data_IF_790176660660
#
_entry.id   IF_790176660660
#
_cell.length_a   1.000
_cell.length_b   1.000
_cell.length_c   1.000
_cell.angle_alpha   90.00
_cell.angle_beta   90.00
_cell.angle_gamma   90.00
#
_symmetry.space_group_name_H-M   'P 1'
#
loop_
_entity.id
_entity.type
_entity.pdbx_description
1 polymer ?
#
# COMPACT_ATOMS: atom_id res chain seq x y z
N UNK A 1 -18.69 -27.67 -18.64
CA UNK A 1 -18.07 -26.51 -18.06
C UNK A 1 -18.87 -25.58 -16.97
N UNK A 2 -18.37 -25.28 -15.50
CA UNK A 2 -19.48 -24.55 -14.67
C UNK A 2 -18.90 -22.90 -15.09
N UNK A 3 -19.66 -22.07 -14.81
CA UNK A 3 -19.65 -20.76 -15.09
C UNK A 3 -18.86 -19.93 -13.76
N UNK A 4 -19.11 -20.78 -12.59
CA UNK A 4 -18.34 -19.87 -11.27
C UNK A 4 -17.85 -20.69 -10.46
N UNK A 5 -17.62 -20.51 -9.49
CA UNK A 5 -16.57 -21.49 -8.51
C UNK A 5 -17.74 -21.97 -7.94
N UNK A 6 -17.82 -22.97 -6.94
CA UNK A 6 -18.94 -23.73 -6.42
C UNK A 6 -18.17 -23.86 -4.63
N UNK A 7 -19.11 -23.88 -3.82
CA UNK A 7 -18.43 -23.82 -2.35
C UNK A 7 -20.16 -25.02 -1.68
N UNK A 8 -19.25 -26.14 -1.59
CA UNK A 8 -19.80 -27.72 -1.28
C UNK A 8 -20.02 -27.44 0.48
N UNK A 9 -20.70 -27.22 1.22
CA UNK A 9 -20.77 -27.10 2.59
C UNK A 9 -20.83 -28.77 3.08
N UNK A 10 -20.19 -28.91 4.19
CA UNK A 10 -20.29 -30.58 4.71
C UNK A 10 -21.39 -30.93 4.98
N UNK A 11 -21.92 -31.79 4.04
CA UNK A 11 -23.37 -32.22 4.32
C UNK A 11 -23.77 -33.44 5.16
N UNK A 12 -23.22 -34.23 6.17
CA UNK A 12 -23.36 -35.13 6.90
C UNK A 12 -22.95 -34.77 8.71
N UNK A 13 -23.21 -35.44 9.50
CA UNK A 13 -22.56 -35.40 10.91
C UNK A 13 -21.58 -36.58 10.58
N UNK A 14 -21.65 -37.33 10.11
CA UNK A 14 -20.49 -38.73 9.77
C UNK A 14 -19.30 -38.09 8.90
N UNK A 15 -18.41 -36.84 8.38
CA UNK A 15 -17.11 -36.52 8.16
C UNK A 15 -17.00 -36.30 6.60
N UNK A 16 -17.97 -36.17 6.12
CA UNK A 16 -17.62 -35.21 4.52
C UNK A 16 -17.19 -34.03 4.57
N UNK A 17 -16.28 -34.17 4.69
CA UNK A 17 -15.47 -32.52 4.94
C UNK A 17 -16.18 -31.57 3.47
N UNK A 18 -16.39 -29.98 3.92
CA UNK A 18 -16.53 -28.67 3.17
C UNK A 18 -15.48 -28.97 1.47
N UNK A 19 -16.01 -29.15 0.43
CA UNK A 19 -15.05 -28.45 -1.04
C UNK A 19 -15.34 -27.28 -1.76
N UNK A 20 -14.10 -26.72 -2.23
CA UNK A 20 -14.44 -25.69 -3.32
C UNK A 20 -14.74 -26.62 -4.45
N UNK A 21 -14.96 -26.54 -5.77
CA UNK A 21 -14.73 -26.74 -6.77
C UNK A 21 -14.86 -25.78 -7.80
N UNK A 22 -13.91 -25.81 -8.71
CA UNK A 22 -13.55 -24.48 -9.77
C UNK A 22 -14.09 -24.90 -11.07
N UNK A 23 -14.17 -24.00 -11.73
CA UNK A 23 -14.63 -24.11 -13.12
C UNK A 23 -14.50 -25.36 -14.02
N UNK A 24 -13.18 -25.56 -14.02
CA UNK A 24 -12.68 -26.62 -14.42
C UNK A 24 -13.20 -28.28 -13.70
N UNK A 25 -13.68 -28.13 -12.46
CA UNK A 25 -14.42 -29.30 -12.12
C UNK A 25 -13.05 -29.74 -10.81
N UNK A 26 -12.16 -29.29 -10.45
CA UNK A 26 -10.99 -29.73 -9.79
C UNK A 26 -11.90 -29.26 -8.30
N UNK A 27 -11.74 -30.26 -7.21
CA UNK A 27 -11.95 -29.84 -5.85
C UNK A 27 -11.14 -29.74 -4.84
N UNK A 28 -11.08 -29.19 -4.21
CA UNK A 28 -9.96 -28.44 -3.42
C UNK A 28 -10.93 -28.66 -1.70
N UNK A 29 -10.28 -29.37 -0.98
CA UNK A 29 -10.51 -29.77 0.54
C UNK A 29 -9.65 -28.85 1.50
N UNK A 30 -10.14 -29.09 2.84
CA UNK A 30 -9.50 -28.16 3.76
C UNK A 30 -8.27 -29.17 3.82
N UNK A 31 -6.87 -28.08 3.76
CA UNK A 31 -5.70 -28.81 4.20
C UNK A 31 -4.65 -27.93 5.05
N UNK A 32 -5.24 -27.25 5.76
CA UNK A 32 -4.87 -26.42 7.43
C UNK A 32 -5.10 -25.46 7.58
N UNK A 33 -4.65 -24.60 8.52
CA UNK A 33 -5.27 -23.61 9.15
C UNK A 33 -3.97 -22.36 9.33
N UNK A 34 -4.34 -21.18 9.31
CA UNK A 34 -3.22 -20.04 9.64
C UNK A 34 -2.52 -20.30 10.99
N UNK A 35 -1.55 -20.39 11.35
CA UNK A 35 -0.60 -20.04 12.99
C UNK A 35 -1.36 -19.28 14.00
N UNK A 36 -1.69 -18.23 13.23
CA UNK A 36 -2.09 -17.27 14.18
C UNK A 36 -3.02 -16.23 13.63
N UNK A 37 -3.63 -15.63 14.80
CA UNK A 37 -4.52 -13.63 14.89
C UNK A 37 -5.55 -13.51 14.09
N UNK A 38 -6.72 -14.79 13.92
CA UNK A 38 -7.57 -14.62 13.35
C UNK A 38 -9.27 -14.36 14.35
N UNK A 39 -9.80 -12.75 13.91
CA UNK A 39 -11.73 -13.00 14.91
C UNK A 39 -12.26 -14.02 13.83
N UNK A 40 -12.19 -14.33 12.91
CA UNK A 40 -12.82 -15.41 12.27
C UNK A 40 -11.93 -16.69 12.38
N UNK A 41 -12.96 -17.90 11.66
CA UNK A 41 -12.22 -18.92 11.50
C UNK A 41 -11.64 -19.17 10.07
N UNK A 42 -10.41 -19.49 10.00
CA UNK A 42 -10.44 -19.14 8.86
C UNK A 42 -9.30 -20.65 8.77
N UNK A 43 -9.52 -21.40 7.24
CA UNK A 43 -8.95 -22.61 6.93
C UNK A 43 -8.28 -22.06 5.47
N UNK A 44 -7.21 -23.18 4.95
CA UNK A 44 -6.77 -23.68 3.54
C UNK A 44 -7.23 -24.59 3.07
N UNK A 45 -7.88 -24.41 2.01
CA UNK A 45 -8.15 -25.64 0.57
C UNK A 45 -7.16 -25.63 -0.38
N UNK A 46 -6.76 -26.90 -0.81
CA UNK A 46 -5.92 -27.40 -1.66
C UNK A 46 -5.35 -28.69 -1.85
N UNK A 47 -4.95 -29.06 -2.53
CA UNK A 47 -4.80 -30.86 -2.63
C UNK A 47 -3.78 -31.05 -1.28
N UNK A 48 -3.41 -32.14 -1.04
CA UNK A 48 -3.02 -32.66 -0.27
C UNK A 48 -1.60 -33.06 -1.02
N UNK A 49 -0.61 -32.30 -0.10
CA UNK A 49 1.02 -31.86 -0.29
C UNK A 49 1.37 -30.91 -1.47
N UNK A 50 0.21 -30.23 -1.66
CA UNK A 50 -0.11 -28.72 -2.73
C UNK A 50 0.03 -27.67 -1.74
N UNK A 51 0.75 -26.20 -2.33
CA UNK A 51 0.22 -25.18 -1.72
C UNK A 51 -1.22 -24.94 -1.62
N UNK A 52 -1.89 -24.39 -0.46
CA UNK A 52 -3.09 -23.57 -0.76
C UNK A 52 -3.47 -23.04 -1.57
N UNK A 53 -5.05 -23.55 -2.27
CA UNK A 53 -5.30 -22.59 -3.59
C UNK A 53 -6.62 -21.37 -3.01
N UNK A 54 -7.04 -21.78 -1.82
CA UNK A 54 -7.94 -20.64 -1.38
C UNK A 54 -7.87 -20.93 0.17
N UNK A 55 -8.22 -19.27 0.25
CA UNK A 55 -8.61 -19.36 2.22
C UNK A 55 -9.89 -19.07 2.45
N UNK A 56 -10.66 -19.66 2.99
CA UNK A 56 -11.55 -19.89 3.41
C UNK A 56 -12.27 -19.59 4.95
N UNK A 57 -12.50 -17.70 5.00
CA UNK A 57 -12.94 -17.26 6.37
C UNK A 57 -14.81 -17.53 6.75
N UNK A 58 -14.99 -17.83 8.09
CA UNK A 58 -16.52 -17.88 7.94
C UNK A 58 -15.99 -17.12 9.95
N UNK A 59 -17.28 -16.57 9.78
CA UNK A 59 -17.37 -16.16 11.87
C UNK A 59 -17.19 -17.49 12.85
N UNK A 60 -16.42 -16.58 13.66
CA UNK A 60 -16.61 -17.42 15.37
C UNK A 60 -17.57 -17.39 16.00
N UNK A 61 -18.15 -18.98 15.72
CA UNK A 61 -19.39 -19.10 16.75
C UNK A 61 -18.87 -18.86 18.47
N UNK A 62 -20.19 -18.28 19.58
CA UNK A 62 -19.51 -17.92 20.64
C UNK A 62 -19.37 -18.93 21.52
N UNK A 63 -20.31 -19.94 21.07
CA UNK A 63 -19.31 -21.93 21.73
C UNK A 63 -19.40 -22.54 20.68
N UNK A 64 -18.16 -23.13 20.99
CA UNK A 64 -17.73 -24.22 19.60
C UNK A 64 -18.26 -25.63 20.76
N UNK A 65 -19.22 -25.96 20.55
CA UNK A 65 -19.62 -27.27 20.85
C UNK A 65 -19.49 -28.69 19.88
N UNK A 66 -19.62 -28.33 18.70
CA UNK A 66 -19.84 -29.48 17.68
C UNK A 66 -19.46 -28.67 16.39
N UNK A 67 -19.47 -29.73 15.35
CA UNK A 67 -18.85 -29.21 14.19
C UNK A 67 -20.10 -28.90 13.27
N UNK A 68 -21.27 -29.06 13.93
CA UNK A 68 -22.45 -28.48 13.47
C UNK A 68 -22.46 -26.70 13.92
N UNK A 69 -22.03 -26.53 14.45
CA UNK A 69 -22.01 -25.16 14.96
C UNK A 69 -21.76 -24.29 14.07
N UNK A 70 -20.76 -24.49 13.07
CA UNK A 70 -19.81 -23.64 12.18
C UNK A 70 -20.77 -23.59 10.81
N UNK A 71 -21.79 -24.38 10.79
CA UNK A 71 -23.25 -24.81 9.68
C UNK A 71 -24.09 -23.49 10.11
N UNK A 72 -24.33 -23.04 11.55
CA UNK A 72 -24.97 -22.34 11.79
C UNK A 72 -25.77 -21.10 10.85
N UNK A 73 -26.95 -21.34 10.29
CA UNK A 73 -27.41 -20.11 9.82
C UNK A 73 -28.02 -18.74 10.42
N UNK A 74 -27.52 -19.02 11.64
CA UNK A 74 -27.30 -17.80 13.31
C UNK A 74 -26.25 -16.90 12.64
N UNK A 75 -24.86 -17.43 12.22
CA UNK A 75 -23.67 -16.93 12.13
C UNK A 75 -24.07 -16.10 10.46
N UNK A 76 -24.67 -16.03 9.91
CA UNK A 76 -25.60 -15.67 8.29
C UNK A 76 -26.39 -14.68 8.37
N UNK A 77 -25.75 -13.36 9.71
CA UNK A 77 -26.95 -12.24 9.87
C UNK A 77 -26.54 -10.91 9.51
N UNK A 78 -26.96 -10.42 8.85
CA UNK A 78 -26.52 -8.95 9.01
C UNK A 78 -25.37 -8.73 8.58
N UNK A 79 -24.95 -8.63 10.11
CA UNK A 79 -23.82 -7.80 10.38
C UNK A 79 -22.63 -8.71 9.82
N UNK A 80 -22.46 -10.08 9.76
CA UNK A 80 -21.24 -10.61 9.49
C UNK A 80 -21.54 -10.88 7.79
N UNK A 81 -22.83 -10.63 7.43
CA UNK A 81 -22.76 -10.23 5.78
C UNK A 81 -22.29 -9.07 5.33
N UNK A 82 -22.73 -8.40 5.85
CA UNK A 82 -22.03 -6.93 5.58
C UNK A 82 -20.87 -6.66 5.60
N UNK A 83 -20.14 -7.26 6.50
CA UNK A 83 -18.34 -7.37 7.25
C UNK A 83 -18.03 -8.26 5.88
N UNK A 84 -18.34 -9.24 5.74
CA UNK A 84 -17.79 -10.24 4.44
C UNK A 84 -17.88 -9.38 2.86
N UNK A 85 -19.37 -9.01 2.78
CA UNK A 85 -19.31 -8.34 1.19
C UNK A 85 -18.25 -7.25 1.44
N UNK A 86 -18.36 -6.16 2.30
CA UNK A 86 -17.25 -5.39 2.11
C UNK A 86 -15.33 -6.00 1.82
N UNK A 87 -15.72 -6.65 2.75
CA UNK A 87 -14.23 -7.48 2.60
C UNK A 87 -13.60 -8.12 1.42
N UNK A 88 -15.01 -8.31 0.37
CA UNK A 88 -15.05 -9.15 -0.46
C UNK A 88 -14.90 -7.79 -1.59
N UNK A 89 -15.86 -7.32 -1.30
CA UNK A 89 -15.69 -5.88 -2.78
C UNK A 89 -14.46 -5.02 -2.08
N UNK A 90 -13.55 -4.95 -1.10
CA UNK A 90 -12.27 -4.08 -0.82
C UNK A 90 -11.45 -5.19 -2.14
N UNK A 91 -11.19 -6.71 -1.67
CA UNK A 91 -10.36 -7.85 -1.92
C UNK A 91 -10.64 -7.85 -3.72
N UNK A 92 -11.59 -7.32 -4.40
CA UNK A 92 -11.87 -7.28 -5.33
C UNK A 92 -11.17 -5.97 -5.99
N UNK A 93 -11.17 -5.25 -5.27
CA UNK A 93 -10.65 -3.89 -6.10
C UNK A 93 -8.81 -4.66 -6.06
N UNK A 94 -8.49 -4.49 -4.88
CA UNK A 94 -7.04 -4.63 -4.44
C UNK A 94 -6.62 -5.99 -5.21
N UNK A 95 -7.03 -6.88 -6.19
CA UNK A 95 -6.51 -7.88 -5.98
C UNK A 95 -7.81 -8.29 -7.54
N UNK A 96 -7.60 -7.23 -8.77
CA UNK A 96 -8.86 -7.98 -9.61
C UNK A 96 -8.42 -8.65 -10.16
N UNK A 97 -7.09 -9.69 -10.69
CA UNK A 97 -6.89 -10.56 -10.97
C UNK A 97 -7.16 -12.01 -10.46
N UNK A 98 -7.48 -12.23 -9.15
CA UNK A 98 -7.89 -12.92 -8.30
C UNK A 98 -9.00 -12.85 -7.40
N UNK A 99 -9.85 -13.15 -7.94
CA UNK A 99 -10.99 -12.75 -7.40
C UNK A 99 -12.13 -13.59 -6.50
N UNK A 100 -12.48 -13.08 -5.22
CA UNK A 100 -12.86 -13.18 -3.68
C UNK A 100 -14.49 -13.79 -4.26
N UNK A 101 -14.92 -15.10 -3.49
CA UNK A 101 -16.43 -14.76 -3.53
C UNK A 101 -16.49 -15.70 -2.13
N UNK A 102 -18.43 -14.62 -2.04
CA UNK A 102 -19.41 -14.80 -0.90
C UNK A 102 -20.01 -15.69 -0.91
N UNK A 103 -19.90 -17.45 -0.27
CA UNK A 103 -21.19 -17.81 -0.05
C UNK A 103 -22.37 -18.10 0.80
N UNK A 104 -23.59 -17.97 0.69
CA UNK A 104 -24.17 -17.48 2.00
C UNK A 104 -25.61 -18.85 2.20
N UNK A 105 -25.49 -19.77 1.19
CA UNK A 105 -26.58 -20.64 1.57
C UNK A 105 -26.65 -21.52 3.01
N UNK A 106 -25.95 -21.93 2.85
CA UNK A 106 -25.96 -23.12 4.51
C UNK A 106 -25.23 -22.97 5.56
N UNK A 107 -24.90 -21.36 5.67
CA UNK A 107 -23.66 -20.29 6.74
C UNK A 107 -23.51 -19.57 5.69
N UNK A 108 -22.06 -18.69 6.17
CA UNK A 108 -22.10 -17.63 5.20
C UNK A 108 -19.83 -18.20 5.62
N UNK A 109 -19.39 -17.95 4.11
CA UNK A 109 -18.11 -18.46 4.06
C UNK A 109 -17.61 -17.41 2.94
N UNK A 110 -16.91 -16.40 2.53
CA UNK A 110 -15.58 -15.62 2.74
C UNK A 110 -14.09 -16.47 1.55
N UNK A 111 -14.75 -16.89 0.40
CA UNK A 111 -13.43 -18.12 -0.30
C UNK A 111 -12.40 -16.69 -1.14
N UNK A 112 -11.46 -16.29 -0.34
CA UNK A 112 -10.54 -15.74 -1.06
C UNK A 112 -9.34 -16.52 -1.64
N UNK A 113 -8.70 -16.17 -2.97
CA UNK A 113 -7.60 -17.23 -3.87
C UNK A 113 -6.27 -17.02 -2.66
N UNK A 114 -5.77 -18.16 -2.09
CA UNK A 114 -4.36 -17.83 -1.62
C UNK A 114 -3.58 -17.41 -1.84
N UNK A 115 -2.59 -16.22 -1.16
CA UNK A 115 -1.82 -15.61 -1.58
C UNK A 115 -0.26 -15.84 -1.20
N UNK A 116 0.67 -15.94 -1.92
CA UNK A 116 2.36 -16.77 -1.36
C UNK A 116 2.83 -16.37 -0.36
N UNK A 117 3.45 -17.16 0.29
CA UNK A 117 4.09 -16.03 1.37
C UNK A 117 4.31 -16.62 2.67
N UNK A 118 4.74 -15.63 4.37
CA UNK A 118 4.74 -15.89 5.44
C UNK A 118 3.91 -14.27 6.15
N UNK A 119 3.38 -14.25 6.80
CA UNK A 119 3.24 -12.97 7.45
C UNK A 119 5.02 -12.38 7.95
N UNK A 120 4.47 -11.09 7.94
CA UNK A 120 5.83 -10.30 7.82
C UNK A 120 6.66 -10.54 9.37
N UNK A 121 5.39 -10.54 10.69
CA UNK A 121 5.85 -11.19 12.34
C UNK A 121 6.87 -12.50 11.71
N UNK A 122 6.74 -13.22 11.10
CA UNK A 122 7.58 -14.51 10.93
C UNK A 122 9.28 -14.03 10.23
N UNK A 123 9.21 -13.01 9.62
CA UNK A 123 10.81 -12.47 9.45
C UNK A 123 11.76 -11.46 10.29
N UNK A 124 10.68 -10.91 11.32
CA UNK A 124 11.09 -10.27 12.27
C UNK A 124 12.10 -10.89 13.33
N UNK A 125 12.54 -12.20 13.08
CA UNK A 125 13.45 -13.15 13.62
C UNK A 125 14.89 -12.45 13.75
N UNK A 126 15.26 -11.30 12.79
CA UNK A 126 16.43 -11.17 12.72
C UNK A 126 17.82 -12.51 12.00
N UNK A 127 16.97 -13.17 11.44
CA UNK A 127 17.24 -13.99 10.30
C UNK A 127 18.61 -13.59 9.38
N UNK A 128 17.79 -12.65 9.06
CA UNK A 128 18.05 -11.92 7.70
C UNK A 128 19.55 -11.09 7.64
N UNK A 129 20.16 -10.58 6.57
CA UNK A 129 21.29 -10.37 6.20
C UNK A 129 20.83 -8.78 6.21
N UNK A 130 21.59 -7.49 5.99
CA UNK A 130 20.79 -6.22 6.12
C UNK A 130 20.21 -5.81 5.03
N UNK A 131 20.41 -6.51 3.66
CA UNK A 131 20.71 -6.22 2.15
C UNK A 131 19.26 -6.41 1.96
N UNK A 132 19.02 -8.21 2.37
CA UNK A 132 17.48 -8.81 2.64
C UNK A 132 16.51 -8.27 3.35
N UNK A 133 16.63 -7.99 4.43
CA UNK A 133 15.76 -6.65 5.36
C UNK A 133 15.93 -5.40 4.26
N UNK A 134 16.20 -4.95 4.02
CA UNK A 134 16.10 -3.70 3.06
C UNK A 134 15.09 -3.42 1.87
N UNK A 135 15.49 -4.64 1.24
CA UNK A 135 14.91 -4.94 0.51
C UNK A 135 13.26 -5.98 0.39
N UNK A 136 13.10 -6.21 1.58
CA UNK A 136 12.03 -6.55 2.40
C UNK A 136 11.17 -5.66 2.78
N UNK A 137 12.00 -4.20 3.31
CA UNK A 137 11.25 -3.24 4.03
C UNK A 137 10.75 -2.69 2.47
N UNK A 138 11.70 -2.34 1.09
CA UNK A 138 10.91 -1.78 0.70
C UNK A 138 9.81 -2.57 -0.66
N UNK A 139 9.53 -3.86 -0.37
CA UNK A 139 8.39 -4.20 -0.84
C UNK A 139 7.22 -4.14 -0.23
N UNK A 140 7.38 -4.04 1.57
CA UNK A 140 6.25 -3.79 1.86
C UNK A 140 5.88 -2.25 1.81
N UNK A 141 6.96 -1.28 2.01
CA UNK A 141 6.53 0.16 1.62
C UNK A 141 5.72 0.39 -0.20
N UNK A 142 6.37 -0.17 -1.06
CA UNK A 142 5.60 0.18 -2.31
C UNK A 142 4.24 -0.55 -2.43
N UNK A 143 4.12 -2.02 -1.50
CA UNK A 143 2.33 -2.48 -1.27
C UNK A 143 1.62 -1.83 -0.75
N UNK A 144 2.05 -0.84 0.14
CA UNK A 144 1.18 -0.07 1.18
C UNK A 144 1.05 1.57 0.13
N UNK A 145 1.56 1.30 -0.60
CA UNK A 145 1.82 2.58 -1.38
C UNK A 145 0.78 2.36 -2.83
N UNK A 146 0.67 1.08 -3.04
CA UNK A 146 -0.02 0.52 -3.99
C UNK A 146 -1.52 0.44 -3.66
N UNK A 147 -1.40 0.39 -2.34
CA UNK A 147 -2.54 0.22 -1.76
C UNK A 147 -3.03 1.80 -1.08
N UNK A 148 -2.60 2.68 -1.00
CA UNK A 148 -3.05 3.94 -0.80
C UNK A 148 -3.35 4.58 -1.97
N UNK A 149 -2.70 4.27 -3.04
CA UNK A 149 -3.45 4.65 -4.61
C UNK A 149 -4.59 4.34 -4.78
N UNK A 150 -5.43 3.59 -4.49
CA UNK A 150 -6.90 2.97 -4.47
C UNK A 150 -7.56 3.60 -3.61
N UNK A 151 -6.54 4.69 -3.17
CA UNK A 151 -7.93 5.34 -2.32
C UNK A 151 -8.83 4.79 -0.57
N UNK A 152 -7.44 3.77 -0.31
CA UNK A 152 -7.91 2.91 0.65
C UNK A 152 -6.83 3.31 1.65
N UNK A 153 -8.02 3.37 3.28
CA UNK A 153 -7.14 3.24 4.25
C UNK A 153 -7.21 1.89 5.61
N UNK A 154 -5.80 1.49 5.54
CA UNK A 154 -6.15 0.35 6.30
C UNK A 154 -6.24 0.97 7.97
N UNK A 155 -7.86 0.34 8.55
CA UNK A 155 -7.58 0.49 9.77
C UNK A 155 -7.06 -0.51 11.15
N UNK A 156 -6.54 -1.02 10.86
CA UNK A 156 -5.86 -2.56 11.74
C UNK A 156 -4.31 -2.91 11.20
N UNK A 157 -3.77 -1.76 10.64
CA UNK A 157 -2.71 -1.64 10.05
C UNK A 157 -1.58 -2.62 11.32
N UNK A 158 -0.66 -3.82 11.10
CA UNK A 158 -0.27 -4.38 11.80
C UNK A 158 0.88 -5.33 11.54
N UNK A 159 2.26 -6.04 11.49
CA UNK A 159 3.16 -6.67 10.80
C UNK A 159 2.01 -7.73 10.11
N UNK A 160 1.45 -9.11 10.95
CA UNK A 160 0.10 -10.01 10.86
C UNK A 160 -0.63 -9.48 9.70
N UNK A 161 -0.67 -8.43 8.80
CA UNK A 161 -1.49 -7.71 8.29
C UNK A 161 -0.42 -7.68 6.85
N UNK A 162 0.48 -8.04 6.52
CA UNK A 162 1.47 -8.30 5.54
C UNK A 162 1.64 -9.80 5.14
N UNK A 163 1.76 -10.12 4.16
CA UNK A 163 2.15 -11.37 3.58
C UNK A 163 3.98 -11.46 2.96
N UNK A 164 4.49 -11.68 3.43
CA UNK A 164 5.98 -11.63 2.13
C UNK A 164 6.53 -12.71 1.46
N UNK A 165 5.74 -12.76 0.46
CA UNK A 165 6.92 -14.04 -0.51
C UNK A 165 8.47 -13.28 -1.12
N UNK A 166 9.14 -14.29 -0.51
CA UNK A 166 10.11 -14.36 -1.25
C UNK A 166 10.13 -15.22 -2.65
N UNK A 167 10.55 -14.33 -3.34
CA UNK A 167 10.72 -15.25 -4.80
C UNK A 167 12.34 -15.69 -4.74
N UNK A 168 12.09 -17.14 -5.99
CA UNK A 168 13.16 -17.54 -6.39
C UNK A 168 14.88 -16.59 -6.82
N UNK A 169 14.54 -15.61 -7.05
CA UNK A 169 15.47 -14.45 -7.32
C UNK A 169 16.32 -13.97 -6.32
N UNK A 170 15.69 -13.76 -5.46
CA UNK A 170 16.07 -13.80 -3.98
C UNK A 170 15.41 -12.00 -3.77
N UNK A 171 14.17 -11.65 -4.97
CA UNK A 171 13.63 -10.56 -4.48
C UNK A 171 12.01 -11.07 -3.94
N UNK A 172 11.51 -9.84 -2.81
CA UNK A 172 10.36 -9.95 -2.13
C UNK A 172 8.91 -9.56 -2.75
N UNK A 173 8.33 -9.93 -2.64
CA UNK A 173 6.26 -9.51 -2.94
C UNK A 173 5.76 -9.21 -1.61
N UNK A 174 5.03 -8.25 -1.28
CA UNK A 174 4.67 -7.77 0.07
C UNK A 174 2.96 -7.82 -1.04
N UNK A 175 2.18 -8.12 0.23
CA UNK A 175 0.81 -8.14 -0.19
C UNK A 175 0.37 -7.59 1.48
N UNK A 176 -0.74 -7.20 1.29
CA UNK A 176 -2.07 -6.32 2.66
C UNK A 176 -2.77 -7.46 2.55
N UNK A 177 -3.18 -7.89 3.54
CA UNK A 177 -4.54 -8.75 3.99
C UNK A 177 -5.13 -8.57 4.67
N UNK A 178 -6.89 -8.92 5.58
CA UNK A 178 -7.41 -8.70 6.34
C UNK A 178 -8.01 -7.67 6.14
N UNK A 179 -8.73 -7.38 4.80
CA UNK A 179 -9.26 -6.25 4.71
C UNK A 179 -10.59 -6.10 5.13
N UNK A 180 -11.46 -6.50 6.04
CA UNK A 180 -12.41 -6.24 6.90
C UNK A 180 -12.02 -4.90 7.33
N UNK A 181 -11.57 -4.54 7.92
CA UNK A 181 -11.39 -3.23 8.66
C UNK A 181 -10.92 -1.76 7.70
N UNK A 182 -10.65 -2.22 6.15
CA UNK A 182 -10.37 -0.78 5.49
C UNK A 182 -11.42 -0.42 5.55
N UNK A 183 -10.93 1.23 5.45
CA UNK A 183 -12.30 1.95 5.26
C UNK A 183 -11.45 3.08 4.17
N UNK A 184 -12.09 4.37 3.17
CA UNK A 184 -11.42 5.14 1.99
C UNK A 184 -10.80 5.98 2.86
N UNK A 185 -9.42 6.16 2.31
CA UNK A 185 -8.84 7.27 2.79
C UNK A 185 -9.27 8.92 2.41
N UNK A 186 -9.39 9.33 3.69
CA UNK A 186 -9.67 11.06 3.60
C UNK A 186 -8.55 11.60 3.44
N UNK A 187 -9.10 13.04 3.07
CA UNK A 187 -7.76 13.98 2.59
C UNK A 187 -7.28 14.20 4.37
N UNK A 188 -8.25 14.40 5.45
CA UNK A 188 -7.82 14.86 6.57
C UNK A 188 -7.48 13.38 7.67
N UNK A 189 -7.30 12.17 7.35
CA UNK A 189 -6.69 11.18 7.33
C UNK A 189 -5.47 11.48 7.95
N UNK A 190 -5.05 11.83 9.56
CA UNK A 190 -3.46 11.78 10.13
C UNK A 190 -3.30 10.36 10.40
N UNK A 191 -2.43 9.79 9.36
CA UNK A 191 -0.67 9.34 10.02
C UNK A 191 -0.85 8.79 10.96
N UNK A 192 -1.62 8.67 12.00
CA UNK A 192 -0.92 8.35 13.17
C UNK A 192 -0.84 6.57 13.53
N UNK A 193 -1.74 6.04 12.71
CA UNK A 193 -1.02 4.46 13.02
C UNK A 193 -0.15 3.67 12.26
N UNK A 194 -0.52 3.91 10.95
CA UNK A 194 0.66 3.41 10.17
C UNK A 194 1.81 4.15 9.79
N UNK A 195 2.18 5.11 10.28
CA UNK A 195 2.93 5.36 10.06
C UNK A 195 4.01 5.02 11.81
N UNK A 196 3.78 4.90 12.74
CA UNK A 196 4.36 4.17 13.26
C UNK A 196 4.69 3.16 13.01
N UNK A 197 3.63 2.03 12.30
CA UNK A 197 4.08 0.41 12.27
C UNK A 197 5.52 1.02 10.93
N UNK A 198 5.24 1.68 9.91
CA UNK A 198 6.12 1.99 9.05
C UNK A 198 7.39 2.36 9.43
N UNK A 199 7.29 3.74 10.01
CA UNK A 199 8.77 4.00 10.57
C UNK A 199 8.92 2.98 11.49
N UNK A 200 8.58 2.29 12.37
CA UNK A 200 9.15 1.62 12.98
C UNK A 200 9.81 0.49 11.89
N UNK A 201 9.24 -0.37 10.86
CA UNK A 201 9.90 -0.69 9.84
C UNK A 201 11.03 -0.23 9.53
N UNK A 202 11.04 0.56 8.70
CA UNK A 202 12.26 1.75 8.27
C UNK A 202 13.49 1.86 9.64
N UNK A 203 12.97 2.23 10.47
CA UNK A 203 14.37 2.23 11.90
C UNK A 203 14.69 0.80 11.89
N UNK A 204 14.07 0.12 11.75
CA UNK A 204 15.33 -1.77 11.95
C UNK A 204 15.53 -1.88 10.77
N UNK A 205 15.67 -0.60 9.77
CA UNK A 205 17.06 -1.03 8.63
C UNK A 205 18.22 -0.36 8.77
N UNK A 206 18.32 0.29 10.33
CA UNK A 206 19.39 1.06 10.35
C UNK A 206 19.28 2.60 9.70
N UNK A 207 18.56 2.89 8.82
CA UNK A 207 18.49 4.12 8.01
C UNK A 207 17.80 4.99 8.87
N UNK A 208 19.07 6.61 8.82
CA UNK A 208 18.22 7.65 9.28
C UNK A 208 16.77 8.05 8.57
N UNK A 209 15.59 8.16 9.08
CA UNK A 209 14.76 8.74 8.84
C UNK A 209 14.84 9.63 7.63
N UNK A 210 14.50 10.38 6.83
CA UNK A 210 15.37 11.40 5.64
C UNK A 210 14.39 12.48 6.28
N UNK A 211 15.41 13.58 6.30
CA UNK A 211 15.28 14.69 6.52
C UNK A 211 15.24 15.72 5.86
N UNK A 212 15.38 15.31 4.62
CA UNK A 212 14.83 15.71 3.13
C UNK A 212 14.85 15.35 2.46
N UNK A 213 14.08 16.09 1.22
CA UNK A 213 12.90 16.01 0.18
C UNK A 213 13.90 15.22 -1.31
N UNK A 214 14.05 13.84 -1.75
CA UNK A 214 14.60 13.23 -2.48
C UNK A 214 14.39 14.25 -3.66
N UNK A 215 15.57 13.85 -4.64
CA UNK A 215 15.62 14.31 -5.28
C UNK A 215 15.04 14.52 -6.76
N UNK A 216 13.43 15.75 -7.30
CA UNK A 216 12.95 15.51 -7.88
C UNK A 216 11.10 15.26 -7.18
N UNK A 217 11.14 14.84 -5.93
CA UNK A 217 10.00 15.09 -5.18
C UNK A 217 9.68 16.48 -5.20
N UNK A 218 8.50 16.65 -4.72
CA UNK A 218 8.14 18.33 -4.03
C UNK A 218 7.85 18.26 -2.94
N UNK A 219 8.26 18.65 -1.57
CA UNK A 219 8.02 19.30 -0.57
C UNK A 219 7.17 20.65 -0.70
N UNK A 220 6.17 20.63 -0.08
CA UNK A 220 5.63 22.28 -0.30
C UNK A 220 6.73 23.67 0.25
N UNK A 221 7.59 23.80 -0.24
CA UNK A 221 8.62 25.06 -0.08
C UNK A 221 7.59 25.98 1.05
N UNK A 222 7.54 26.14 1.50
CA UNK A 222 6.51 27.16 2.42
C UNK A 222 7.64 28.14 2.37
N UNK A 223 7.57 29.63 2.06
CA UNK A 223 8.00 30.63 2.35
C UNK A 223 7.57 31.56 2.92
N UNK A 224 7.70 32.00 4.28
CA UNK A 224 6.53 32.77 4.86
C UNK A 224 7.23 34.02 4.76
N UNK A 225 6.63 34.49 3.93
CA UNK A 225 7.08 36.04 3.45
C UNK A 225 6.09 36.94 3.23
N UNK A 226 5.60 38.20 4.52
CA UNK A 226 4.61 38.52 4.21
C UNK A 226 4.82 39.71 2.72
N UNK A 227 3.92 39.09 1.74
CA UNK A 227 3.75 39.67 0.38
C UNK A 227 2.51 40.26 0.17
N UNK A 228 2.61 41.35 0.45
CA UNK A 228 1.09 41.95 0.34
C UNK A 228 0.22 42.19 -1.22
N UNK A 229 0.91 41.72 -1.93
CA UNK A 229 0.76 41.90 -3.54
C UNK A 229 1.15 40.77 -4.62
N UNK A 230 1.05 40.37 -5.27
CA UNK A 230 1.33 38.91 -6.29
C UNK A 230 2.85 39.51 -6.69
N UNK A 231 3.09 40.94 -7.18
CA UNK A 231 4.34 41.62 -7.60
C UNK A 231 5.30 41.41 -6.77
N UNK A 232 4.81 41.61 -5.18
CA UNK A 232 6.15 41.03 -4.06
C UNK A 232 6.60 39.68 -4.24
N UNK A 233 5.33 38.76 -4.36
CA UNK A 233 5.40 37.50 -4.16
C UNK A 233 6.26 36.90 -5.57
N UNK A 234 6.18 37.42 -6.66
CA UNK A 234 7.18 37.15 -7.71
C UNK A 234 8.81 37.85 -7.30
N UNK A 235 8.94 38.65 -6.98
CA UNK A 235 9.97 39.41 -6.48
C UNK A 235 10.80 38.34 -5.37
N UNK A 236 10.13 38.01 -4.87
CA UNK A 236 10.78 36.52 -3.85
C UNK A 236 11.05 35.23 -4.45
N UNK A 237 10.32 35.09 -5.64
CA UNK A 237 10.65 33.53 -5.98
C UNK A 237 12.19 33.57 -6.74
N UNK A 238 12.06 34.83 -7.26
CA UNK A 238 13.66 34.93 -7.63
C UNK A 238 14.96 34.66 -7.23
N UNK A 239 14.68 35.11 -6.01
CA UNK A 239 15.77 34.36 -4.60
C UNK A 239 15.91 33.49 -4.06
N UNK A 240 14.71 32.80 -4.43
CA UNK A 240 14.74 31.26 -3.62
C UNK A 240 15.73 30.96 -5.42
N UNK A 241 15.42 30.87 -6.58
CA UNK A 241 15.32 30.32 -8.03
C UNK A 241 16.96 29.34 -7.90
N UNK A 242 17.95 29.77 -7.46
CA UNK A 242 19.23 29.29 -7.64
C UNK A 242 19.23 27.84 -6.27
N UNK A 243 18.48 27.92 -5.93
CA UNK A 243 18.11 26.36 -4.76
C UNK A 243 17.20 25.72 -5.41
N UNK A 244 16.93 25.87 -6.81
CA UNK A 244 16.10 25.15 -6.74
C UNK A 244 16.10 24.13 -7.88
N UNK A 245 16.22 22.68 -8.02
CA UNK A 245 16.34 21.67 -8.98
C UNK A 245 15.71 21.86 -10.29
N UNK A 246 16.90 22.27 -11.58
CA UNK A 246 16.48 22.08 -12.55
C UNK A 246 15.97 20.84 -13.02
N UNK A 247 15.87 19.90 -12.38
CA UNK A 247 15.81 18.51 -13.03
C UNK A 247 14.48 17.82 -13.16
N UNK A 248 13.49 18.56 -12.09
CA UNK A 248 12.14 18.08 -12.05
C UNK A 248 11.07 19.41 -11.51
N UNK A 249 10.00 19.69 -11.74
CA UNK A 249 9.30 20.66 -11.28
C UNK A 249 9.05 21.07 -9.63
N UNK A 250 8.96 22.19 -9.38
CA UNK A 250 8.80 22.46 -7.42
C UNK A 250 7.60 23.20 -7.65
N UNK A 251 6.86 22.93 -6.26
CA UNK A 251 5.58 23.01 -5.59
C UNK A 251 6.52 24.41 -4.76
N UNK A 252 5.83 25.94 -4.84
CA UNK A 252 5.98 26.91 -3.44
C UNK A 252 5.06 27.71 -3.35
N UNK A 253 4.82 27.29 -2.22
CA UNK A 253 3.87 28.31 -1.22
C UNK A 253 4.60 29.74 -0.73
N UNK A 254 3.76 30.74 -1.10
CA UNK A 254 4.23 32.04 -0.38
C UNK A 254 2.88 32.65 0.41
N UNK A 255 3.30 32.35 1.78
CA UNK A 255 2.26 32.34 3.20
C UNK A 255 1.70 34.08 2.56
N UNK A 256 0.49 34.27 2.95
CA UNK A 256 0.01 35.74 2.71
C UNK A 256 -0.22 36.44 4.15
N UNK A 257 0.30 37.28 4.74
CA UNK A 257 0.03 37.14 6.37
C UNK A 257 -0.97 38.26 6.20
N UNK A 258 -1.17 38.99 5.15
CA UNK A 258 -2.51 39.73 5.87
C UNK A 258 -4.27 38.96 5.92
N UNK A 259 -4.89 39.32 7.11
CA UNK A 259 -6.36 38.56 7.24
C UNK A 259 -6.99 38.54 6.48
N UNK A 260 -7.61 37.59 5.77
CA UNK A 260 -8.67 36.88 4.97
C UNK A 260 -8.11 37.11 3.61
N UNK A 261 -6.67 37.31 3.35
CA UNK A 261 -6.06 36.71 1.66
C UNK A 261 -5.64 35.23 1.04
N UNK A 262 -5.78 34.74 0.39
CA UNK A 262 -5.31 33.86 0.44
C UNK A 262 -3.65 33.84 -0.32
N UNK A 263 -2.99 32.77 0.08
CA UNK A 263 -1.66 32.27 -0.10
C UNK A 263 -1.57 32.19 -1.60
N UNK A 264 -0.17 32.27 -1.93
CA UNK A 264 0.10 32.08 -3.40
C UNK A 264 0.85 30.88 -3.33
N UNK A 265 0.02 29.81 -4.61
CA UNK A 265 1.19 28.77 -5.03
C UNK A 265 1.59 29.12 -6.35
N UNK A 266 2.71 28.58 -6.78
CA UNK A 266 3.75 28.59 -8.03
C UNK A 266 4.33 27.55 -8.12
N UNK A 267 4.84 27.01 -9.48
CA UNK A 267 5.48 25.74 -9.62
C UNK A 267 6.56 26.81 -10.28
N UNK A 268 8.20 26.00 -9.96
CA UNK A 268 9.18 26.55 -10.70
C UNK A 268 9.12 24.94 -11.36
N UNK A 269 9.35 25.21 -13.41
CA UNK A 269 9.35 23.89 -14.06
C UNK A 269 9.95 24.72 -15.14
N UNK A 270 9.84 23.86 -16.49
CA UNK A 270 10.95 24.07 -17.53
C UNK A 270 9.04 24.34 -18.58
N UNK A 271 9.10 25.67 -19.09
CA UNK A 271 8.30 26.53 -19.62
C UNK A 271 8.25 26.15 -20.99
N UNK A 272 7.11 26.54 -21.59
CA UNK A 272 6.95 25.69 -23.08
C UNK A 272 8.06 26.92 -23.95
N UNK A 273 8.86 27.45 -23.62
CA UNK A 273 9.99 27.74 -24.48
C UNK A 273 11.32 27.50 -23.75
N UNK A 274 11.31 26.39 -23.53
CA UNK A 274 12.25 25.46 -23.12
C UNK A 274 13.00 25.97 -21.51
N UNK A 275 12.56 27.10 -20.86
CA UNK A 275 13.37 27.66 -20.03
C UNK A 275 12.80 27.69 -18.62
N UNK A 276 13.56 27.47 -17.47
CA UNK A 276 12.91 27.37 -16.02
C UNK A 276 12.44 28.24 -15.30
N UNK A 277 11.56 28.26 -15.03
CA UNK A 277 10.40 29.50 -14.70
C UNK A 277 9.23 29.50 -13.67
N UNK A 278 9.08 30.35 -12.69
CA UNK A 278 7.53 30.05 -12.12
C UNK A 278 6.19 29.99 -13.06
N UNK A 279 5.40 29.40 -12.76
CA UNK A 279 3.94 29.11 -13.10
C UNK A 279 2.97 29.11 -12.40
N UNK A 280 1.74 30.52 -11.95
CA UNK A 280 1.21 30.85 -10.79
C UNK A 280 0.25 29.36 -10.81
N UNK A 281 -0.27 28.85 -9.82
CA UNK A 281 -1.67 28.17 -9.72
C UNK A 281 -2.62 28.70 -10.11
N UNK A 282 -3.75 28.39 -10.34
CA UNK A 282 -4.94 28.91 -10.65
C UNK A 282 -6.16 28.94 -9.03
N UNK A 283 -6.78 29.78 -8.81
CA UNK A 283 -7.26 30.10 -7.14
C UNK A 283 -7.91 29.03 -7.08
N UNK A 284 -8.67 28.30 -8.07
CA UNK A 284 -10.08 27.68 -8.00
C UNK A 284 -8.74 26.13 -8.26
N UNK A 285 -8.15 25.70 -8.54
CA UNK A 285 -7.73 24.86 -8.40
C UNK A 285 -6.48 24.81 -6.35
N UNK A 286 -6.16 25.65 -6.18
CA UNK A 286 -5.83 26.01 -4.71
C UNK A 286 -7.08 25.82 -3.81
N UNK A 287 -8.10 26.23 -3.89
CA UNK A 287 -9.18 26.12 -3.26
C UNK A 287 -10.02 24.54 -3.26
N UNK A 288 -10.02 24.48 -4.63
CA UNK A 288 -10.24 22.70 -4.50
C UNK A 288 -9.58 21.75 -4.04
N UNK A 289 -8.42 22.15 -3.76
CA UNK A 289 -7.21 20.96 -3.19
C UNK A 289 -6.48 21.27 -1.37
N UNK A 290 -7.22 22.18 -0.73
CA UNK A 290 -6.33 22.40 0.03
C UNK A 290 -5.09 22.13 0.62
N UNK A 291 -4.21 22.38 0.16
CA UNK A 291 -2.91 22.78 0.03
C UNK A 291 -1.80 22.47 0.57
N UNK A 292 -2.60 22.69 2.21
CA UNK A 292 -1.67 22.73 3.26
C UNK A 292 -0.46 21.69 3.60
N UNK A 293 -0.80 20.50 2.77
CA UNK A 293 0.51 19.51 3.00
C UNK A 293 0.40 18.46 1.01
N UNK A 294 1.00 19.54 0.58
CA UNK A 294 1.37 18.01 -0.89
C UNK A 294 2.47 18.05 -0.53
N UNK A 295 2.93 16.73 -1.47
CA UNK A 295 4.34 16.21 -1.95
C UNK A 295 3.77 14.86 -2.75
N UNK A 296 4.66 15.20 -3.74
CA UNK A 296 5.21 14.23 -5.12
C UNK A 296 5.65 14.43 -5.58
N UNK A 297 5.62 13.91 -6.65
CA UNK A 297 6.10 13.83 -8.26
C UNK A 297 5.39 14.98 -9.19
N UNK A 298 5.95 15.56 -9.68
CA UNK A 298 4.73 16.16 -10.78
C UNK A 298 5.05 15.97 -12.22
N UNK A 299 4.40 15.76 -12.78
CA UNK A 299 4.15 15.00 -14.49
C UNK A 299 3.71 16.57 -15.56
N UNK A 300 5.01 16.93 -16.35
CA UNK A 300 4.90 17.85 -17.04
C UNK A 300 4.81 19.28 -16.88
N UNK A 301 5.45 19.77 -17.11
CA UNK A 301 5.52 21.23 -16.05
C UNK A 301 5.47 22.13 -17.71
N UNK A 302 4.78 21.79 -18.86
CA UNK A 302 3.97 22.47 -19.27
C UNK A 302 2.70 23.58 -19.33
N UNK A 303 1.77 23.14 -18.71
CA UNK A 303 0.52 23.88 -18.47
C UNK A 303 0.18 23.81 -16.57
N UNK A 304 -0.31 24.60 -16.05
CA UNK A 304 -0.45 24.95 -14.78
C UNK A 304 -1.78 24.56 -14.59
N UNK A 305 -2.81 24.40 -15.16
CA UNK A 305 -4.11 23.06 -15.44
C UNK A 305 -3.62 21.67 -15.44
N UNK A 306 -3.05 21.32 -15.64
CA UNK A 306 -2.25 19.67 -16.06
C UNK A 306 -1.53 19.74 -14.39
N UNK A 307 -0.73 20.57 -13.70
CA UNK A 307 -0.54 20.53 -12.67
C UNK A 307 -1.21 20.32 -11.47
N UNK A 308 -2.16 21.34 -11.63
CA UNK A 308 -3.29 21.55 -10.84
C UNK A 308 -4.26 20.26 -10.41
N UNK A 309 -4.78 19.70 -12.05
CA UNK A 309 -5.21 18.50 -11.79
C UNK A 309 -4.21 16.67 -11.21
N UNK A 310 -2.90 17.01 -11.20
CA UNK A 310 -2.39 16.35 -11.02
C UNK A 310 -2.50 16.24 -9.33
N UNK A 311 -1.95 17.43 -8.81
CA UNK A 311 -2.08 17.83 -7.62
C UNK A 311 -3.51 17.27 -7.12
N UNK A 312 -4.43 17.56 -7.72
CA UNK A 312 -5.75 17.18 -7.30
C UNK A 312 -5.73 16.49 -6.71
N UNK A 313 -5.45 15.38 -7.55
CA UNK A 313 -5.46 13.23 -8.02
C UNK A 313 -4.36 13.03 -7.32
N UNK A 314 -3.55 14.11 -6.13
CA UNK A 314 -2.81 13.68 -5.68
C UNK A 314 -2.98 13.84 -3.96
N UNK A 315 -4.08 14.26 -3.61
CA UNK A 315 -4.81 15.22 -2.52
C UNK A 315 -5.05 14.10 -1.30
N UNK A 316 -5.03 13.98 -0.48
CA UNK A 316 -4.82 12.87 0.52
C UNK A 316 -3.66 11.32 0.17
N UNK A 317 -2.85 11.81 -0.36
CA UNK A 317 -1.76 10.96 -1.07
C UNK A 317 -0.51 11.15 0.43
N UNK A 318 -0.79 9.88 1.04
CA UNK A 318 0.57 9.00 2.06
C UNK A 318 1.58 8.79 1.24
N UNK A 319 1.86 8.87 0.30
CA UNK A 319 3.07 9.12 -1.07
C UNK A 319 4.44 9.75 -0.72
N UNK A 320 4.30 11.23 -0.08
CA UNK A 320 6.12 11.79 0.15
C UNK A 320 6.61 10.69 0.54
N UNK A 321 6.17 10.39 2.45
CA UNK A 321 6.62 10.08 3.48
C UNK A 321 7.15 8.45 3.06
N UNK A 322 6.26 8.16 2.36
CA UNK A 322 6.39 6.66 1.71
C UNK A 322 7.54 6.51 0.66
N UNK A 323 7.77 7.53 -0.14
CA UNK A 323 8.35 7.59 -1.65
C UNK A 323 9.95 8.14 -0.96
N UNK A 324 9.79 8.58 0.17
CA UNK A 324 10.96 9.34 0.76
C UNK A 324 11.77 7.93 1.52
N UNK A 325 11.01 7.36 1.98
CA UNK A 325 11.30 5.67 2.32
C UNK A 325 12.23 5.03 1.01
N UNK A 326 11.06 4.53 0.73
CA UNK A 326 11.06 3.95 -0.68
C UNK A 326 12.64 3.87 -1.36
N UNK A 327 12.92 5.91 -1.76
CA UNK A 327 13.94 6.17 -2.54
C UNK A 327 15.19 5.80 -1.52
N UNK A 328 15.34 6.22 0.14
CA UNK A 328 16.80 5.83 0.55
C UNK A 328 16.40 4.34 0.75
N UNK A 329 15.36 3.59 0.63
CA UNK A 329 15.64 1.93 0.56
C UNK A 329 16.12 1.29 -0.64
N UNK A 330 16.05 2.54 -1.85
CA UNK A 330 16.74 1.78 -3.28
C UNK A 330 17.80 2.08 -3.29
N UNK A 331 17.86 3.52 -2.76
CA UNK A 331 19.94 3.61 -2.29
C UNK A 331 20.35 2.64 -1.91
N UNK A 332 19.93 2.59 -0.72
CA UNK A 332 20.98 1.47 0.34
C UNK A 332 21.00 -0.08 -0.38
N UNK A 333 19.60 -0.42 -1.24
CA UNK A 333 19.66 -1.51 -1.89
C UNK A 333 21.10 -1.65 -2.88
N UNK A 334 21.04 -0.80 -3.61
CA UNK A 334 22.10 -0.61 -4.14
C UNK A 334 23.90 -0.28 -4.11
N UNK A 335 23.80 0.61 -3.16
CA UNK A 335 25.26 0.16 -2.20
C UNK A 335 25.26 -1.02 -1.81
N UNK A 336 24.44 -1.73 -0.73
CA UNK A 336 24.53 -3.01 -0.12
C UNK A 336 25.06 -4.55 -1.83
N UNK A 337 24.15 -3.94 -2.78
CA UNK A 337 24.21 -5.15 -3.91
C UNK A 337 25.58 -5.10 -4.38
N UNK A 338 26.05 -3.69 -4.67
CA UNK A 338 27.40 -3.39 -5.04
C UNK A 338 28.19 -3.70 -4.36
N UNK A 339 28.22 -3.60 -2.91
CA UNK A 339 29.61 -4.24 -2.25
C UNK A 339 29.52 -5.94 -2.08
N UNK A 340 28.06 -6.48 -1.82
CA UNK A 340 28.03 -7.71 -2.09
C UNK A 340 28.41 -8.27 -3.74
N UNK A 341 28.52 -7.82 -4.50
CA UNK A 341 28.89 -8.44 -5.50
C UNK A 341 30.63 -8.00 -6.02
N UNK A 342 31.00 -7.20 -5.51
CA UNK A 342 32.59 -7.24 -5.05
C UNK A 342 33.03 -7.89 -3.98
N UNK A 343 32.88 -8.44 -2.64
CA UNK A 343 33.11 -9.08 -1.84
C UNK A 343 33.04 -11.13 -2.38
N UNK A 344 31.99 -10.90 -3.22
CA UNK A 344 31.95 -12.22 -3.89
C UNK A 344 33.00 -12.92 -4.45
N UNK A 345 33.26 -14.41 -3.97
CA UNK A 345 34.67 -14.87 -4.63
C UNK A 345 34.95 -15.21 -6.03
N UNK A 346 36.03 -14.78 -6.70
CA UNK A 346 35.76 -14.75 -8.04
C UNK A 346 36.31 -16.17 -8.37
N UNK A 347 35.45 -16.52 -9.54
CA UNK A 347 35.44 -18.04 -9.44
C UNK A 347 36.87 -17.87 -10.30
N UNK A 348 37.52 -19.15 -9.72
CA UNK A 348 38.72 -19.34 -10.29
C UNK A 348 38.11 -20.24 -11.12
N UNK A 349 38.54 -19.98 -12.61
CA UNK A 349 38.52 -20.67 -13.69
C UNK A 349 39.57 -21.24 -13.64
N UNK A 350 39.51 -22.86 -13.11
CA UNK A 350 40.72 -23.84 -13.44
C UNK A 350 40.20 -24.57 -14.87
N UNK A 351 40.85 -23.93 -16.03
CA UNK A 351 40.43 -25.06 -16.80
C UNK A 351 41.26 -26.25 -17.01
N UNK A 352 40.41 -27.00 -17.17
CA UNK A 352 40.48 -27.87 -17.25
C UNK A 352 40.25 -28.83 -18.86
#
# INVERSE_FOLDING_TARGET
MKSKLEYHFSANADGDESCIEDVDGNKFTPNGSPSHGWTAWTRFFGHQNQPPKYVVKQPRPDKVRSSSDLRDKKLNNEWNRTRYQHELDIWNLVYPDNKAYLFTDNGIRLVLPYLPGKTLFSFTSREEDQLAWCQLNHAVFCEFKRFTELGLKHCDLKYDNFLIERKQDGTFRAYIIDLDSVGKLKPDDQDYDWNIVLASLFDDTGLKSPDVCPPGYVALKSIDVPAENENEARSKLDKIKKELSQKKPTLVRIKNCQQNKLDYYFVYGCLYNGQWGFTKLDEKIISSVNLSNFSGALVDCRAASVIGNHIKLKQGHISYRLDLYINCLNEKIAELTLLKSQNSPKKLYIPF
#
